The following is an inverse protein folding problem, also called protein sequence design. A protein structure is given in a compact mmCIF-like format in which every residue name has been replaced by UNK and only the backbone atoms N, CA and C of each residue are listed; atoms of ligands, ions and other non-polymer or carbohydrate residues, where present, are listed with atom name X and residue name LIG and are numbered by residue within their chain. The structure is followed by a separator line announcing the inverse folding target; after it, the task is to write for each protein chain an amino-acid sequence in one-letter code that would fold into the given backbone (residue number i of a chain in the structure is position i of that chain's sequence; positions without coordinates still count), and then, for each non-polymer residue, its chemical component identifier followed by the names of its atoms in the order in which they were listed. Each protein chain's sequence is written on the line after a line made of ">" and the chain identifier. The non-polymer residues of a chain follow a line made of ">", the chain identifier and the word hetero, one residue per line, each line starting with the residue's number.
data_IF_269577783051
#
_entry.id   IF_269577783051
#
_cell.length_a   1.000
_cell.length_b   1.000
_cell.length_c   1.000
_cell.angle_alpha   90.00
_cell.angle_beta   90.00
_cell.angle_gamma   90.00
#
_symmetry.space_group_name_H-M   'P 1'
#
loop_
_entity.id
_entity.type
_entity.pdbx_description
1 polymer ?
#
# COMPACT_ATOMS: atom_id res chain seq x y z
N UNK A 1 -6.91 -10.45 -8.62
CA UNK A 1 -7.08 -11.40 -7.66
C UNK A 1 -5.97 -11.93 -7.23
N UNK A 2 -5.09 -11.66 -5.77
CA UNK A 2 -3.98 -11.45 -5.45
C UNK A 2 -3.35 -13.30 -5.34
N UNK A 3 -4.37 -14.21 -5.66
CA UNK A 3 -4.73 -15.94 -5.10
C UNK A 3 -4.19 -16.36 -6.86
N UNK A 4 -4.46 -15.34 -7.62
CA UNK A 4 -4.71 -15.98 -9.02
C UNK A 4 -3.43 -16.42 -9.37
N UNK A 5 -3.08 -17.94 -10.11
CA UNK A 5 -1.95 -18.40 -10.74
C UNK A 5 -1.31 -18.60 -9.34
N UNK A 6 -1.41 -18.72 -8.37
CA UNK A 6 -0.88 -19.09 -6.78
C UNK A 6 -1.63 -20.42 -6.49
N UNK A 7 -0.48 -21.38 -5.80
CA UNK A 7 -1.03 -22.08 -4.61
C UNK A 7 -0.12 -21.98 -3.54
N UNK A 8 -1.70 -22.04 -2.78
CA UNK A 8 -1.74 -21.39 -1.04
C UNK A 8 -1.60 -23.08 -0.38
N UNK A 9 -0.73 -23.47 0.85
CA UNK A 9 -0.83 -24.55 1.64
C UNK A 9 -0.94 -23.58 2.90
N UNK A 10 -2.25 -23.92 3.65
CA UNK A 10 -2.39 -23.75 4.65
C UNK A 10 -2.65 -24.84 5.36
N UNK A 11 -2.24 -24.97 6.68
CA UNK A 11 -2.56 -25.64 7.46
C UNK A 11 -2.96 -25.48 8.95
N UNK A 12 -4.00 -25.71 9.62
CA UNK A 12 -4.32 -25.17 10.91
C UNK A 12 -3.53 -26.32 11.57
N UNK A 13 -3.35 -25.89 12.94
CA UNK A 13 -2.11 -27.36 13.85
C UNK A 13 -2.94 -27.01 14.97
N UNK A 14 -3.37 -25.92 16.02
CA UNK A 14 -3.57 -26.30 17.25
C UNK A 14 -4.36 -24.68 17.51
N UNK A 15 -5.39 -24.66 18.65
CA UNK A 15 -5.28 -24.07 19.22
C UNK A 15 -4.45 -23.06 20.29
N UNK A 16 -3.81 -22.20 20.45
CA UNK A 16 -2.79 -21.63 21.71
C UNK A 16 -4.14 -21.48 23.22
N UNK A 17 -4.78 -20.43 22.57
CA UNK A 17 -5.90 -20.17 23.57
C UNK A 17 -7.46 -20.43 22.66
N UNK A 18 -8.23 -20.57 23.61
CA UNK A 18 -10.14 -20.82 22.84
C UNK A 18 -9.75 -19.83 22.42
N UNK A 19 -11.18 -19.83 21.85
CA UNK A 19 -11.35 -18.48 20.66
C UNK A 19 -12.60 -18.15 21.91
N UNK A 20 -12.23 -16.23 21.49
CA UNK A 20 -13.33 -15.57 22.62
C UNK A 20 -13.77 -14.39 22.31
N UNK A 21 -15.02 -14.31 22.27
CA UNK A 21 -15.57 -13.18 21.40
C UNK A 21 -15.17 -11.82 22.47
N UNK A 22 -14.69 -11.13 21.37
CA UNK A 22 -14.18 -9.56 21.75
C UNK A 22 -15.50 -8.82 21.81
N UNK A 23 -16.30 -8.89 20.79
CA UNK A 23 -17.45 -7.80 20.70
C UNK A 23 -18.45 -8.40 19.98
N UNK A 24 -19.77 -7.74 20.64
CA UNK A 24 -21.22 -8.04 19.46
C UNK A 24 -21.81 -6.73 19.74
N UNK A 25 -21.93 -6.37 18.67
CA UNK A 25 -22.99 -5.18 17.75
C UNK A 25 -23.51 -5.61 16.69
N UNK A 26 -24.90 -4.78 16.88
CA UNK A 26 -25.88 -5.17 15.95
C UNK A 26 -26.22 -3.90 15.22
N UNK A 27 -26.54 -3.77 14.15
CA UNK A 27 -26.69 -2.42 13.52
C UNK A 27 -28.43 -2.70 12.33
N UNK A 28 -28.83 -1.39 12.59
CA UNK A 28 -29.91 -1.08 11.41
C UNK A 28 -29.34 -0.91 10.12
N UNK A 29 -29.75 -1.01 8.79
CA UNK A 29 -29.73 -0.52 7.74
C UNK A 29 -30.95 -0.61 7.18
N UNK A 30 -30.66 1.09 7.18
CA UNK A 30 -32.15 2.02 6.52
C UNK A 30 -33.59 1.68 7.00
N UNK A 31 -33.97 -0.05 7.36
CA UNK A 31 -35.17 -0.37 7.98
C UNK A 31 -35.07 -1.34 9.32
N UNK A 32 -35.71 -1.41 9.99
CA UNK A 32 -36.18 -2.56 11.14
C UNK A 32 -35.90 -3.73 10.34
N UNK A 33 -35.83 -3.72 9.34
CA UNK A 33 -36.27 -5.59 8.44
C UNK A 33 -34.87 -5.61 7.85
N UNK A 34 -34.01 -4.62 8.32
CA UNK A 34 -32.51 -5.04 7.38
C UNK A 34 -31.84 -4.85 8.80
N UNK A 35 -31.45 -6.11 9.97
CA UNK A 35 -30.42 -5.42 10.69
C UNK A 35 -29.28 -6.83 10.68
N UNK A 36 -28.58 -6.54 10.86
CA UNK A 36 -27.20 -7.22 10.48
C UNK A 36 -26.74 -7.62 12.27
N UNK A 37 -25.99 -8.71 12.85
CA UNK A 37 -25.83 -8.71 13.85
C UNK A 37 -24.08 -8.75 13.51
N UNK A 38 -22.91 -8.76 14.26
CA UNK A 38 -21.57 -8.66 13.80
C UNK A 38 -20.91 -9.28 15.21
N UNK A 39 -20.36 -10.26 15.24
CA UNK A 39 -19.37 -10.70 16.28
C UNK A 39 -17.64 -10.68 16.05
N UNK A 40 -17.11 -9.93 16.88
CA UNK A 40 -15.78 -10.14 16.73
C UNK A 40 -15.21 -11.10 17.57
N UNK A 41 -14.64 -12.28 16.86
CA UNK A 41 -13.82 -13.35 17.77
C UNK A 41 -12.45 -12.75 17.56
N UNK A 42 -11.70 -13.08 18.92
CA UNK A 42 -10.10 -13.32 19.05
C UNK A 42 -9.84 -14.82 19.01
N UNK A 43 -8.98 -14.84 17.98
CA UNK A 43 -8.34 -16.41 17.39
C UNK A 43 -6.84 -16.21 18.05
N UNK A 44 -6.15 -17.00 18.94
CA UNK A 44 -5.21 -17.40 18.96
C UNK A 44 -4.72 -18.78 19.03
N UNK A 45 -4.39 -18.91 17.71
CA UNK A 45 -3.60 -19.68 17.06
C UNK A 45 -2.50 -20.00 16.52
N UNK A 46 -2.02 -21.68 16.17
CA UNK A 46 -1.10 -21.83 15.62
C UNK A 46 -1.47 -22.16 14.05
N UNK A 47 -0.31 -22.05 13.34
CA UNK A 47 -0.55 -22.10 11.77
C UNK A 47 0.75 -22.06 10.77
N UNK A 48 0.55 -22.66 10.00
CA UNK A 48 1.56 -23.01 9.21
C UNK A 48 0.95 -22.44 7.41
N UNK A 49 1.44 -21.64 7.05
CA UNK A 49 1.60 -21.07 5.59
C UNK A 49 2.64 -21.11 4.61
N UNK A 50 2.66 -21.50 3.66
CA UNK A 50 3.22 -21.68 2.42
C UNK A 50 2.72 -20.96 0.89
N UNK A 51 3.19 -20.21 0.16
CA UNK A 51 2.61 -19.79 -0.66
C UNK A 51 3.67 -20.00 -2.17
N UNK A 52 3.08 -20.55 -3.19
CA UNK A 52 3.94 -21.07 -3.88
C UNK A 52 4.00 -19.87 -5.45
N UNK A 53 4.23 -19.81 -6.52
CA UNK A 53 3.96 -18.93 -7.65
C UNK A 53 3.39 -20.60 -8.83
N UNK A 54 3.17 -19.78 -9.64
CA UNK A 54 2.98 -20.00 -10.93
C UNK A 54 3.56 -21.24 -11.30
N UNK A 55 5.25 -21.06 -11.05
CA UNK A 55 6.20 -22.17 -11.74
C UNK A 55 6.38 -23.15 -10.32
N UNK A 56 6.10 -23.12 -9.20
CA UNK A 56 5.96 -24.02 -7.89
C UNK A 56 7.56 -23.31 -7.07
N UNK A 57 7.78 -22.20 -7.22
CA UNK A 57 8.66 -22.00 -6.04
C UNK A 57 8.26 -20.82 -5.09
N UNK A 58 8.85 -21.41 -3.98
CA UNK A 58 8.65 -20.14 -2.63
C UNK A 58 8.77 -19.24 -2.46
N UNK A 59 6.99 -18.45 -2.68
CA UNK A 59 7.03 -17.14 -2.66
C UNK A 59 7.04 -16.25 -1.06
N UNK A 60 6.54 -16.85 -0.10
CA UNK A 60 5.92 -16.52 1.20
C UNK A 60 6.12 -17.73 1.95
N UNK A 61 6.49 -17.41 3.41
CA UNK A 61 5.98 -18.35 4.17
C UNK A 61 7.09 -19.96 4.62
N UNK A 62 6.09 -20.92 4.98
CA UNK A 62 7.22 -22.26 5.16
C UNK A 62 6.41 -23.41 5.13
N UNK A 63 6.66 -24.37 5.10
CA UNK A 63 5.49 -25.57 4.94
C UNK A 63 6.12 -26.41 6.29
N UNK A 64 6.91 -26.05 7.10
CA UNK A 64 7.36 -26.52 8.55
C UNK A 64 7.29 -26.16 9.24
N UNK A 65 7.53 -24.27 9.47
CA UNK A 65 7.85 -23.72 10.58
C UNK A 65 6.09 -23.13 10.60
N UNK A 66 5.70 -23.56 11.83
CA UNK A 66 4.68 -23.24 12.34
C UNK A 66 4.51 -21.80 13.47
N UNK A 67 3.75 -20.72 13.01
CA UNK A 67 3.67 -19.47 13.40
C UNK A 67 2.12 -19.04 14.44
N UNK A 68 2.51 -18.64 15.72
CA UNK A 68 1.21 -18.02 16.40
C UNK A 68 0.84 -16.68 15.83
N UNK A 69 0.01 -17.02 15.61
CA UNK A 69 -1.59 -15.99 14.62
C UNK A 69 -2.20 -15.53 15.90
N UNK A 70 -2.66 -14.37 16.35
CA UNK A 70 -3.25 -13.44 16.66
C UNK A 70 -4.06 -12.91 15.74
N UNK A 71 -5.45 -13.07 15.78
CA UNK A 71 -6.34 -12.44 14.31
C UNK A 71 -7.83 -12.16 15.62
N UNK A 72 -8.62 -11.10 15.08
CA UNK A 72 -9.55 -10.39 15.13
C UNK A 72 -11.02 -10.71 14.20
N UNK A 73 -11.43 -12.53 13.99
CA UNK A 73 -12.08 -12.01 12.75
C UNK A 73 -13.79 -11.74 13.33
N UNK A 74 -14.01 -10.80 12.01
CA UNK A 74 -15.49 -10.55 11.85
C UNK A 74 -16.37 -11.56 11.54
N UNK A 75 -17.64 -11.87 11.92
CA UNK A 75 -18.65 -12.70 12.00
C UNK A 75 -19.78 -11.83 11.46
N UNK A 76 -20.33 -11.86 10.57
CA UNK A 76 -21.65 -11.09 10.42
C UNK A 76 -22.55 -12.47 10.16
N UNK A 77 -24.30 -12.06 10.86
CA UNK A 77 -25.08 -12.78 10.30
C UNK A 77 -26.34 -11.41 9.89
N UNK A 78 -27.36 -11.63 8.70
CA UNK A 78 -28.46 -10.98 8.45
C UNK A 78 -29.66 -11.34 9.22
N UNK A 79 -30.12 -11.01 10.50
CA UNK A 79 -30.40 -11.63 11.74
C UNK A 79 -32.20 -11.76 11.23
N UNK A 80 -32.57 -10.82 10.15
CA UNK A 80 -33.90 -10.41 10.31
C UNK A 80 -34.35 -11.58 9.27
N UNK A 81 -33.39 -12.06 8.31
CA UNK A 81 -33.87 -13.42 7.32
C UNK A 81 -33.65 -14.48 7.96
N UNK A 82 -34.31 -15.45 7.96
CA UNK A 82 -34.85 -16.49 8.84
C UNK A 82 -33.70 -17.65 8.46
N UNK A 83 -32.91 -17.69 7.24
CA UNK A 83 -32.50 -18.16 6.55
C UNK A 83 -30.45 -18.08 6.52
N UNK A 84 -30.67 -16.93 7.32
CA UNK A 84 -29.19 -16.25 7.72
C UNK A 84 -28.20 -16.91 8.17
N UNK A 85 -27.24 -17.02 7.77
CA UNK A 85 -25.95 -17.95 8.18
C UNK A 85 -24.91 -17.11 9.00
N UNK A 86 -24.08 -17.48 9.36
CA UNK A 86 -22.82 -16.48 10.46
C UNK A 86 -21.97 -16.99 9.08
N UNK A 87 -21.45 -15.42 9.05
CA UNK A 87 -20.48 -15.63 7.46
C UNK A 87 -19.33 -15.09 8.03
N UNK A 88 -18.11 -15.10 7.51
CA UNK A 88 -16.85 -14.20 7.62
C UNK A 88 -17.09 -13.09 6.86
N UNK A 89 -17.11 -12.07 7.58
CA UNK A 89 -17.24 -10.52 7.51
C UNK A 89 -15.88 -9.71 6.83
N UNK A 90 -14.98 -10.06 8.13
CA UNK A 90 -14.01 -9.17 8.16
C UNK A 90 -12.65 -9.61 8.96
N UNK A 91 -11.34 -8.99 9.09
CA UNK A 91 -10.34 -9.26 9.57
C UNK A 91 -10.04 -8.16 10.23
N UNK A 92 -9.65 -7.57 11.60
CA UNK A 92 -9.34 -6.36 11.71
C UNK A 92 -7.98 -6.48 12.73
N UNK A 93 -7.32 -5.48 11.65
CA UNK A 93 -5.39 -5.94 11.87
C UNK A 93 -5.26 -4.57 12.90
N UNK A 94 -5.23 -4.64 14.00
CA UNK A 94 -4.76 -3.82 15.49
C UNK A 94 -3.20 -3.25 15.17
N UNK A 95 -3.44 -1.35 14.97
CA UNK A 95 -2.40 -1.09 14.75
C UNK A 95 -0.78 -1.21 15.60
N UNK A 96 -0.96 -1.91 16.82
CA UNK A 96 -0.06 -2.43 17.58
C UNK A 96 0.64 -3.85 17.01
N UNK A 97 -0.06 -4.38 15.72
CA UNK A 97 -0.15 -5.75 15.64
C UNK A 97 1.85 -5.62 14.78
N UNK A 98 2.84 -6.67 15.36
CA UNK A 98 3.56 -6.84 13.97
C UNK A 98 3.35 -6.46 13.13
N UNK A 99 4.41 -6.58 12.15
CA UNK A 99 4.08 -5.71 11.12
C UNK A 99 4.24 -7.64 10.21
N UNK A 100 3.46 -7.79 9.46
CA UNK A 100 3.82 -9.46 8.64
C UNK A 100 5.29 -9.73 8.16
N UNK A 101 5.55 -11.15 8.39
CA UNK A 101 6.87 -11.12 7.67
C UNK A 101 7.03 -10.87 6.96
N UNK A 102 8.38 -10.36 6.26
CA UNK A 102 8.74 -9.94 4.52
C UNK A 102 8.62 -10.97 3.41
N UNK A 103 8.64 -10.80 2.23
CA UNK A 103 8.46 -11.26 1.14
C UNK A 103 9.89 -11.54 1.18
N UNK A 104 10.99 -12.71 0.32
CA UNK A 104 11.81 -12.90 -0.03
C UNK A 104 11.85 -11.76 -0.82
N UNK A 105 11.52 -11.17 -1.89
CA UNK A 105 11.81 -10.73 -3.26
C UNK A 105 11.68 -9.15 -3.08
N UNK A 106 13.02 -8.50 -3.41
CA UNK A 106 13.32 -7.15 -3.09
C UNK A 106 12.50 -6.34 -4.08
N UNK A 107 11.71 -5.29 -3.71
CA UNK A 107 11.03 -4.21 -4.42
C UNK A 107 11.81 -3.06 -4.86
N UNK A 108 11.35 -2.25 -5.93
CA UNK A 108 12.23 -0.82 -6.06
C UNK A 108 10.95 -0.26 -6.59
N UNK A 109 10.68 1.37 -5.85
CA UNK A 109 9.99 1.99 -5.47
C UNK A 109 10.13 2.90 -6.65
N UNK A 110 9.04 3.14 -7.96
CA UNK A 110 9.31 4.31 -9.06
C UNK A 110 9.67 5.55 -8.14
N UNK A 111 10.32 6.54 -8.52
CA UNK A 111 10.52 7.73 -8.48
C UNK A 111 9.45 8.57 -9.26
N UNK A 112 8.87 9.89 -8.11
CA UNK A 112 8.01 10.42 -9.33
C UNK A 112 8.71 11.20 -10.19
N UNK A 113 8.18 11.63 -11.43
CA UNK A 113 8.84 12.56 -11.97
C UNK A 113 8.87 13.36 -11.94
N UNK A 114 9.94 14.32 -12.09
CA UNK A 114 9.97 15.72 -11.07
C UNK A 114 8.94 16.23 -12.21
N UNK A 115 9.14 17.84 -11.26
CA UNK A 115 7.69 18.59 -11.75
C UNK A 115 8.16 19.46 -13.09
N UNK A 116 7.54 19.17 -14.13
CA UNK A 116 7.61 20.15 -15.46
C UNK A 116 8.03 21.91 -14.29
N UNK A 117 8.48 22.29 -14.59
CA UNK A 117 9.07 23.89 -14.63
C UNK A 117 8.11 25.06 -15.21
N UNK A 118 6.64 25.12 -14.89
CA UNK A 118 6.02 26.20 -15.98
C UNK A 118 7.23 27.50 -15.84
N UNK A 119 7.62 27.65 -17.02
CA UNK A 119 8.52 29.00 -17.64
C UNK A 119 8.00 30.36 -16.63
N UNK A 120 7.65 30.67 -15.76
CA UNK A 120 6.75 31.75 -15.30
C UNK A 120 7.82 32.91 -16.34
N UNK A 121 7.38 33.29 -16.92
CA UNK A 121 7.78 34.77 -17.92
C UNK A 121 8.04 35.83 -16.87
N UNK A 122 8.90 35.85 -16.04
CA UNK A 122 8.85 37.16 -15.44
C UNK A 122 9.51 38.40 -16.10
N UNK A 123 8.93 39.40 -16.28
CA UNK A 123 8.92 41.10 -16.52
C UNK A 123 10.06 41.81 -17.00
N UNK A 124 10.28 41.86 -18.80
CA UNK A 124 11.17 43.11 -18.98
C UNK A 124 10.90 44.11 -17.84
N UNK A 125 12.40 44.93 -17.60
CA UNK A 125 12.23 46.40 -18.21
C UNK A 125 13.90 47.08 -17.82
N UNK A 126 14.17 47.32 -19.22
CA UNK A 126 16.11 47.86 -19.41
C UNK A 126 16.51 48.77 -18.19
N UNK A 127 17.90 48.96 -18.32
CA UNK A 127 17.94 50.64 -17.82
C UNK A 127 20.01 50.70 -18.57
N UNK A 128 19.98 51.74 -19.05
CA UNK A 128 20.91 51.93 -19.87
C UNK A 128 21.93 52.91 -18.86
N UNK A 129 23.19 52.66 -19.18
CA UNK A 129 24.46 53.46 -18.31
C UNK A 129 25.54 53.35 -19.56
N UNK A 130 25.48 54.11 -20.34
CA UNK A 130 26.64 55.14 -21.18
C UNK A 130 27.37 55.17 -20.40
N UNK A 131 28.97 54.63 -20.59
CA UNK A 131 30.24 55.35 -20.53
C UNK A 131 31.46 55.39 -21.72
N UNK A 132 31.56 56.48 -22.68
CA UNK A 132 32.32 57.10 -23.63
C UNK A 132 33.30 57.28 -22.96
N UNK A 133 34.52 57.18 -23.13
CA UNK A 133 36.08 57.89 -23.27
C UNK A 133 36.55 57.50 -24.69
N UNK A 134 36.53 57.94 -25.60
CA UNK A 134 37.78 57.94 -26.80
C UNK A 134 38.33 59.40 -26.63
N UNK A 135 39.32 60.07 -26.87
CA UNK A 135 39.94 59.51 -28.00
C UNK A 135 41.78 60.44 -28.18
N UNK A 136 41.97 59.12 -28.69
CA UNK A 136 43.59 59.46 -29.27
C UNK A 136 43.97 58.58 -30.16
N UNK A 137 44.27 58.51 -31.38
CA UNK A 137 44.30 59.29 -32.15
C UNK A 137 45.32 58.49 -33.29
N UNK A 138 44.76 59.09 -35.07
CA UNK A 138 45.47 57.81 -36.15
C UNK A 138 46.58 57.58 -36.65
N UNK A 139 46.70 56.47 -37.35
CA UNK A 139 46.61 57.05 -39.13
C UNK A 139 46.64 55.88 -40.13
N UNK A 140 46.17 55.97 -40.83
CA UNK A 140 46.02 55.77 -42.32
C UNK A 140 46.62 54.03 -42.59
N UNK A 141 46.35 53.63 -44.07
CA UNK A 141 45.65 52.23 -44.66
C UNK A 141 46.58 51.69 -45.47
N UNK A 142 46.37 50.42 -45.51
CA UNK A 142 46.20 49.48 -46.61
C UNK A 142 46.25 48.25 -46.35
N UNK A 143 45.19 47.48 -47.13
CA UNK A 143 45.32 46.90 -48.59
C UNK A 143 46.31 46.23 -49.31
N UNK A 144 46.26 44.62 -49.12
CA UNK A 144 45.90 43.65 -50.35
C UNK A 144 46.06 42.32 -50.26
N UNK A 145 45.20 41.59 -51.06
CA UNK A 145 44.94 40.39 -51.22
C UNK A 145 45.39 39.63 -52.12
N UNK A 146 46.12 38.22 -51.72
CA UNK A 146 46.38 37.70 -52.95
C UNK A 146 46.15 36.01 -52.33
#
# INVERSE_FOLDING_TARGET
>A
SNIKNKTIHWKYIKSIEPPRVAHVRCAEVISKENQFAQITVRFHSQQVLAIYDRFGRLMHGSEILAKDVLEYVVFEKHICNQYGTWRIHEKIIPDWMPAPTPVAKTFVKPTPPPPEEEITQAEAKPDVAVMQTEPSGGTGPQVVTA
#
